data_IF_824506844518
#
_entry.id   IF_824506844518
#
_cell.length_a   1.000
_cell.length_b   1.000
_cell.length_c   1.000
_cell.angle_alpha   90.00
_cell.angle_beta   90.00
_cell.angle_gamma   90.00
#
_symmetry.space_group_name_H-M   'P 1'
#
loop_
_entity.id
_entity.type
_entity.pdbx_description
1 polymer ?
#
# COMPACT_ATOMS: atom_id res chain seq x y z
N UNK A 1 -32.94 47.01 -24.63
CA UNK A 1 -31.87 46.09 -24.04
C UNK A 1 -32.60 45.28 -22.98
N UNK A 2 -33.44 43.71 -23.35
CA UNK A 2 -33.72 42.89 -22.20
C UNK A 2 -32.35 41.78 -22.13
N UNK A 3 -32.12 41.75 -20.80
CA UNK A 3 -30.98 40.61 -20.64
C UNK A 3 -31.22 38.91 -20.16
N UNK A 4 -30.88 38.11 -21.21
CA UNK A 4 -31.18 37.31 -21.29
C UNK A 4 -30.77 36.41 -20.18
N UNK A 5 -31.96 35.88 -18.82
CA UNK A 5 -31.29 34.61 -17.46
C UNK A 5 -30.76 33.88 -18.00
N UNK A 6 -29.46 33.01 -18.12
CA UNK A 6 -29.17 32.17 -17.94
C UNK A 6 -29.37 31.24 -16.56
N UNK A 7 -30.22 30.60 -16.45
CA UNK A 7 -30.19 29.17 -15.58
C UNK A 7 -28.96 28.44 -15.59
N UNK A 8 -28.48 28.83 -14.40
CA UNK A 8 -27.62 28.38 -13.37
C UNK A 8 -28.05 26.82 -13.07
N UNK A 9 -27.98 25.83 -14.48
CA UNK A 9 -28.42 24.17 -13.68
C UNK A 9 -26.86 23.78 -12.47
N UNK A 10 -28.07 23.50 -11.56
CA UNK A 10 -27.12 23.34 -10.07
C UNK A 10 -26.52 21.89 -10.65
N UNK A 11 -25.19 21.60 -10.57
CA UNK A 11 -24.42 20.70 -10.60
C UNK A 11 -24.45 19.25 -9.33
N UNK A 12 -24.61 18.35 -10.06
CA UNK A 12 -25.11 17.12 -9.43
C UNK A 12 -24.56 16.36 -8.19
N UNK A 13 -25.18 16.63 -6.96
CA UNK A 13 -23.88 16.46 -5.94
C UNK A 13 -23.67 14.76 -6.16
N UNK A 14 -22.40 14.22 -5.76
CA UNK A 14 -21.67 12.91 -6.03
C UNK A 14 -22.72 12.00 -5.07
N UNK A 15 -23.02 11.44 -5.94
CA UNK A 15 -23.89 10.51 -5.19
C UNK A 15 -23.66 9.13 -4.69
N UNK A 16 -23.18 9.42 -3.13
CA UNK A 16 -22.63 9.04 -2.47
C UNK A 16 -22.98 7.29 -2.58
N UNK A 17 -22.54 6.31 -3.16
CA UNK A 17 -22.91 4.57 -3.37
C UNK A 17 -23.39 4.56 -1.86
N UNK A 18 -23.87 3.27 -2.10
CA UNK A 18 -24.94 2.94 -0.72
C UNK A 18 -23.59 1.85 -0.13
N UNK A 19 -23.95 1.79 1.26
CA UNK A 19 -22.47 1.24 2.12
C UNK A 19 -22.65 -0.17 2.36
N UNK A 20 -23.50 -0.70 1.13
CA UNK A 20 -23.34 -2.52 0.38
C UNK A 20 -22.66 -2.77 -1.25
N UNK A 21 -22.82 -1.48 -1.56
CA UNK A 21 -22.08 -1.67 -2.77
C UNK A 21 -20.85 -1.46 -2.91
N UNK A 22 -20.14 -0.61 -1.79
CA UNK A 22 -18.97 -0.55 -1.64
C UNK A 22 -18.29 -1.86 -0.74
N UNK A 23 -18.82 -2.47 -0.15
CA UNK A 23 -18.31 -3.80 -0.30
C UNK A 23 -18.30 -4.41 -1.21
N UNK A 24 -17.50 -4.72 -2.37
CA UNK A 24 -16.67 -5.23 -3.21
C UNK A 24 -16.33 -6.07 -2.51
N UNK A 25 -16.34 -7.43 -2.96
CA UNK A 25 -15.83 -8.79 -2.96
C UNK A 25 -13.98 -8.44 -2.76
N UNK A 26 -13.40 -9.26 -1.62
CA UNK A 26 -12.08 -9.14 -1.54
C UNK A 26 -11.60 -9.80 -3.27
N UNK A 27 -10.09 -9.24 -3.74
CA UNK A 27 -9.73 -9.66 -4.89
C UNK A 27 -9.80 -11.42 -4.25
N UNK A 28 -9.28 -11.20 -3.25
CA UNK A 28 -9.06 -12.88 -2.54
C UNK A 28 -10.03 -13.67 -2.64
N UNK A 29 -11.55 -13.07 -2.23
CA UNK A 29 -12.64 -13.81 -3.02
C UNK A 29 -12.89 -14.11 -4.22
N UNK A 30 -13.12 -12.88 -4.83
CA UNK A 30 -13.17 -13.37 -6.30
C UNK A 30 -12.25 -14.18 -6.64
N UNK A 31 -10.80 -14.85 -6.22
CA UNK A 31 -10.03 -15.90 -6.63
C UNK A 31 -10.34 -17.00 -6.56
N UNK A 32 -10.62 -17.36 -4.43
CA UNK A 32 -10.95 -18.42 -4.43
C UNK A 32 -12.47 -18.97 -5.03
N UNK A 33 -13.32 -18.28 -5.15
CA UNK A 33 -14.38 -18.69 -5.85
C UNK A 33 -14.52 -18.36 -7.38
N UNK A 34 -13.11 -18.86 -8.14
CA UNK A 34 -12.74 -18.72 -9.52
C UNK A 34 -13.76 -17.93 -10.64
N UNK A 35 -14.20 -16.98 -10.23
CA UNK A 35 -14.97 -15.76 -11.09
C UNK A 35 -13.91 -15.07 -12.28
N UNK A 36 -14.52 -14.31 -12.80
CA UNK A 36 -13.67 -13.59 -13.99
C UNK A 36 -13.64 -12.66 -13.31
N UNK A 37 -12.59 -11.45 -13.24
CA UNK A 37 -12.30 -9.99 -13.04
C UNK A 37 -13.51 -9.32 -13.21
N UNK A 38 -13.71 -8.52 -12.41
CA UNK A 38 -14.93 -7.90 -12.90
C UNK A 38 -14.52 -6.80 -13.70
N UNK A 39 -15.46 -5.71 -14.39
CA UNK A 39 -14.42 -4.62 -15.42
C UNK A 39 -13.98 -3.57 -14.69
N UNK A 40 -14.20 -3.55 -13.58
CA UNK A 40 -13.31 -2.32 -12.84
C UNK A 40 -11.96 -2.34 -12.50
N UNK A 41 -11.46 -3.91 -12.45
CA UNK A 41 -10.19 -4.59 -12.65
C UNK A 41 -9.57 -4.50 -14.33
N UNK A 42 -10.68 -4.07 -15.34
CA UNK A 42 -9.95 -4.76 -16.43
C UNK A 42 -9.53 -3.14 -16.91
N UNK A 43 -7.92 -3.20 -17.32
CA UNK A 43 -7.49 -1.82 -17.96
C UNK A 43 -7.65 -1.88 -19.56
N UNK A 44 -8.71 -1.44 -20.00
CA UNK A 44 -9.09 -1.17 -21.38
C UNK A 44 -8.53 -0.21 -22.36
N UNK A 45 -8.31 0.24 -21.89
CA UNK A 45 -7.36 1.55 -22.25
C UNK A 45 -5.54 1.05 -22.79
N UNK A 46 -5.92 -0.05 -24.23
CA UNK A 46 -4.14 -0.15 -24.38
C UNK A 46 -3.24 0.92 -24.87
N UNK A 47 -3.12 2.24 -24.23
CA UNK A 47 -2.25 3.33 -24.87
C UNK A 47 -1.05 3.28 -23.73
N UNK A 48 -1.23 2.49 -22.88
CA UNK A 48 0.42 1.73 -22.47
C UNK A 48 0.54 0.44 -23.12
N UNK A 49 2.39 0.98 -23.82
CA UNK A 49 2.83 0.42 -24.81
C UNK A 49 3.29 -1.21 -24.10
N UNK A 50 2.72 -1.45 -24.98
CA UNK A 50 3.57 -3.53 -25.05
C UNK A 50 4.71 -3.27 -24.35
N UNK A 51 5.24 -3.36 -23.29
CA UNK A 51 6.70 -3.86 -22.92
C UNK A 51 7.80 -4.08 -23.82
N UNK A 52 8.01 -3.45 -24.33
CA UNK A 52 9.01 -3.89 -25.74
C UNK A 52 10.32 -4.82 -25.22
N UNK A 53 10.11 -5.78 -25.59
CA UNK A 53 10.42 -7.64 -25.16
C UNK A 53 12.61 -6.82 -24.98
N UNK A 54 12.38 -6.05 -26.23
CA UNK A 54 13.88 -5.29 -26.50
C UNK A 54 14.34 -4.36 -26.36
N UNK A 55 13.62 -3.51 -25.38
CA UNK A 55 14.43 -2.67 -24.45
C UNK A 55 15.29 -3.08 -23.44
N UNK A 56 16.20 -2.37 -22.99
CA UNK A 56 17.24 -3.19 -22.76
C UNK A 56 16.48 -3.11 -20.68
N UNK A 57 16.43 -4.10 -19.89
CA UNK A 57 16.39 -3.71 -18.75
C UNK A 57 17.17 -2.66 -18.00
N UNK A 58 17.67 -1.23 -17.81
CA UNK A 58 18.35 -0.76 -17.01
C UNK A 58 18.32 -1.13 -15.66
N UNK A 59 19.45 -1.38 -15.20
CA UNK A 59 19.62 -2.30 -13.88
C UNK A 59 18.94 -1.37 -12.61
N UNK A 60 18.01 -1.19 -11.86
CA UNK A 60 17.72 -0.31 -10.29
C UNK A 60 18.73 -0.38 -10.07
N UNK A 61 19.50 1.14 -9.51
CA UNK A 61 20.43 1.55 -8.76
C UNK A 61 20.35 0.68 -7.73
N UNK A 62 21.69 0.55 -7.38
CA UNK A 62 21.55 0.05 -5.35
C UNK A 62 22.32 0.92 -5.03
N UNK A 63 22.18 1.55 -3.73
CA UNK A 63 22.38 2.60 -2.94
C UNK A 63 22.89 1.65 -1.35
N UNK A 64 24.66 1.73 -1.19
CA UNK A 64 24.94 1.79 0.29
C UNK A 64 24.91 2.25 1.62
N UNK A 65 23.99 2.15 2.06
CA UNK A 65 23.43 2.99 3.44
C UNK A 65 24.37 3.09 4.44
N UNK A 66 24.95 1.92 4.60
CA UNK A 66 25.93 1.88 5.27
C UNK A 66 27.15 2.91 4.89
N UNK A 67 27.67 2.94 3.91
CA UNK A 67 28.90 3.74 3.91
C UNK A 67 28.03 5.14 3.81
N UNK A 68 27.02 5.47 3.52
CA UNK A 68 26.71 7.18 3.90
C UNK A 68 26.66 7.83 5.23
N UNK A 69 26.59 6.60 6.47
CA UNK A 69 26.46 6.26 7.66
C UNK A 69 28.03 6.58 8.24
N UNK A 70 28.80 5.86 7.48
CA UNK A 70 30.71 5.72 7.81
C UNK A 70 31.24 7.34 7.85
N UNK A 71 32.07 7.32 7.98
CA UNK A 71 33.60 8.43 7.96
C UNK A 71 34.28 8.35 6.76
N UNK A 72 33.88 7.01 5.63
CA UNK A 72 34.91 6.54 4.68
C UNK A 72 35.41 7.56 3.88
N UNK A 73 36.20 7.39 3.02
CA UNK A 73 36.75 8.67 2.12
C UNK A 73 35.33 7.99 0.69
N UNK A 74 34.68 6.91 0.40
CA UNK A 74 34.24 6.61 -0.31
C UNK A 74 32.11 7.54 -0.25
N UNK A 75 31.87 8.32 1.12
CA UNK A 75 30.67 8.99 0.87
C UNK A 75 30.48 9.70 0.00
N UNK A 76 31.46 10.66 -0.77
CA UNK A 76 31.57 11.84 -2.14
C UNK A 76 30.65 10.57 -3.00
N UNK A 77 30.89 9.85 -3.26
CA UNK A 77 31.16 8.82 -4.52
C UNK A 77 29.38 7.97 -4.18
N UNK A 78 29.45 7.06 -3.11
CA UNK A 78 28.27 6.51 -2.93
C UNK A 78 27.14 8.12 -2.78
N UNK A 79 27.25 9.59 -2.14
CA UNK A 79 26.21 10.17 -2.41
C UNK A 79 25.87 10.70 -3.53
N UNK A 80 26.80 10.61 -4.19
CA UNK A 80 26.69 11.16 -6.03
C UNK A 80 25.84 10.14 -6.99
N UNK A 81 26.15 8.74 -6.55
CA UNK A 81 25.50 7.77 -6.39
C UNK A 81 24.01 7.95 -6.48
N UNK A 82 23.36 8.20 -4.92
CA UNK A 82 22.51 8.52 -4.59
C UNK A 82 21.29 9.66 -5.15
N UNK A 83 22.25 10.95 -5.45
CA UNK A 83 21.76 11.90 -6.11
C UNK A 83 21.36 11.70 -7.52
N UNK A 84 22.18 11.22 -8.28
CA UNK A 84 21.69 10.56 -9.97
C UNK A 84 20.56 9.49 -9.78
N UNK A 85 20.64 7.94 -9.24
CA UNK A 85 19.76 7.79 -9.16
C UNK A 85 18.21 8.34 -8.54
N UNK A 86 18.20 9.13 -7.55
CA UNK A 86 17.16 10.09 -7.30
C UNK A 86 16.78 11.10 -8.93
N UNK A 87 17.76 11.32 -9.55
CA UNK A 87 17.74 12.26 -10.50
C UNK A 87 16.92 11.40 -12.15
N UNK A 88 17.36 10.63 -11.86
CA UNK A 88 17.52 9.91 -13.28
C UNK A 88 16.45 8.78 -13.06
N UNK A 89 16.16 7.57 -11.99
CA UNK A 89 15.24 6.88 -11.51
C UNK A 89 14.09 7.30 -10.90
N UNK A 90 14.27 7.93 -10.41
CA UNK A 90 13.27 8.02 -8.59
C UNK A 90 12.94 7.56 -8.12
N UNK A 91 13.97 6.04 -8.06
CA UNK A 91 13.70 4.72 -7.42
C UNK A 91 15.67 4.38 -7.25
N UNK A 92 15.66 3.30 -6.18
CA UNK A 92 16.73 2.79 -5.75
C UNK A 92 16.38 1.93 -4.77
N UNK A 93 17.41 0.69 -5.12
CA UNK A 93 17.23 -0.54 -4.40
C UNK A 93 18.83 -0.61 -2.48
N UNK A 94 18.23 -0.24 -1.49
CA UNK A 94 18.95 0.14 -0.48
C UNK A 94 19.40 -1.12 0.03
N UNK A 95 21.05 -1.24 0.27
CA UNK A 95 21.59 -2.00 1.00
C UNK A 95 22.34 -1.55 2.33
N UNK A 96 22.13 -2.59 2.85
CA UNK A 96 23.19 -2.45 4.32
C UNK A 96 22.60 -1.22 5.06
N UNK A 97 20.74 -1.00 4.96
CA UNK A 97 20.15 -0.55 5.90
C UNK A 97 20.09 -0.15 7.18
N UNK A 98 20.52 -1.26 7.69
CA UNK A 98 20.69 -1.45 9.07
C UNK A 98 19.32 -2.45 9.49
N UNK A 99 18.83 -2.72 8.79
CA UNK A 99 17.12 -3.53 9.28
C UNK A 99 17.57 -4.88 9.01
N UNK A 100 17.65 -5.98 10.22
CA UNK A 100 17.97 -7.17 10.17
C UNK A 100 17.46 -8.25 9.62
N UNK A 101 17.87 -9.04 8.66
CA UNK A 101 17.22 -9.90 7.90
C UNK A 101 16.30 -10.84 9.13
N UNK A 102 16.48 -11.09 10.01
CA UNK A 102 15.06 -11.98 10.74
C UNK A 102 14.44 -10.88 11.40
N UNK A 103 14.28 -9.41 11.48
CA UNK A 103 13.49 -8.73 11.21
C UNK A 103 12.47 -8.57 9.96
N UNK A 104 13.43 -8.95 8.83
CA UNK A 104 12.08 -8.74 7.65
C UNK A 104 11.91 -9.68 7.33
N UNK A 105 12.45 -11.20 7.92
CA UNK A 105 11.54 -12.75 8.29
C UNK A 105 10.23 -12.61 8.95
N UNK A 106 10.01 -11.76 9.89
CA UNK A 106 9.13 -11.81 11.02
C UNK A 106 7.97 -10.58 10.93
N UNK A 107 8.28 -9.90 9.44
CA UNK A 107 7.42 -9.16 8.63
C UNK A 107 6.50 -10.29 7.73
N UNK A 108 7.43 -10.42 7.08
CA UNK A 108 7.02 -11.51 6.21
C UNK A 108 6.23 -12.69 6.41
N UNK A 109 6.34 -12.94 7.55
CA UNK A 109 6.11 -14.41 8.66
C UNK A 109 4.47 -13.67 8.96
N UNK A 110 4.35 -12.44 9.47
CA UNK A 110 3.00 -11.83 10.02
C UNK A 110 2.21 -11.37 8.85
N UNK A 111 2.33 -10.93 8.01
CA UNK A 111 2.17 -10.78 6.60
C UNK A 111 1.31 -11.88 6.37
N UNK A 112 1.86 -13.24 6.03
CA UNK A 112 1.29 -14.38 5.90
C UNK A 112 0.31 -14.73 6.70
N UNK A 113 0.27 -14.60 8.05
CA UNK A 113 -0.45 -15.00 9.05
C UNK A 113 -1.83 -14.16 8.51
N UNK A 114 -1.26 -13.22 9.04
CA UNK A 114 -3.09 -12.12 8.46
C UNK A 114 -3.77 -12.51 7.13
N UNK A 115 -3.01 -12.79 6.44
CA UNK A 115 -3.50 -13.49 5.15
C UNK A 115 -4.35 -14.58 4.92
N UNK A 116 -3.56 -15.66 5.90
CA UNK A 116 -4.05 -16.65 5.74
C UNK A 116 -5.77 -17.21 6.23
N UNK A 117 -6.11 -16.76 7.61
CA UNK A 117 -7.35 -17.13 7.78
C UNK A 117 -8.51 -16.62 6.48
N UNK A 118 -9.74 -17.31 6.97
CA UNK A 118 -11.12 -16.70 6.22
C UNK A 118 -11.05 -15.64 6.39
N UNK A 119 -12.45 -15.35 5.37
CA UNK A 119 -12.57 -13.82 5.06
C UNK A 119 -13.26 -13.03 6.12
N UNK A 120 -14.25 -13.94 7.14
CA UNK A 120 -15.07 -13.74 8.10
C UNK A 120 -14.00 -13.04 9.63
N UNK A 121 -12.75 -13.52 9.33
CA UNK A 121 -11.87 -13.10 10.63
C UNK A 121 -11.38 -12.20 10.32
N UNK A 122 -10.93 -11.74 8.80
CA UNK A 122 -10.06 -10.31 8.53
C UNK A 122 -11.06 -9.25 8.11
N UNK A 123 -12.43 -9.40 7.41
CA UNK A 123 -13.44 -8.27 8.16
C UNK A 123 -13.73 -7.57 9.06
N UNK A 124 -13.33 -8.42 10.40
CA UNK A 124 -12.95 -7.42 12.04
C UNK A 124 -12.24 -6.01 11.60
N UNK A 125 -11.33 -6.66 10.60
CA UNK A 125 -10.44 -5.39 10.69
C UNK A 125 -10.58 -4.37 9.01
N UNK A 126 -11.82 -4.51 8.97
CA UNK A 126 -12.17 -3.94 7.69
C UNK A 126 -12.14 -2.00 7.92
N UNK A 127 -11.83 -1.46 6.78
CA UNK A 127 -11.81 -0.12 6.69
C UNK A 127 -12.73 0.17 6.76
N UNK A 128 -12.54 1.11 7.73
CA UNK A 128 -13.98 2.58 7.99
C UNK A 128 -14.41 3.35 6.42
N UNK A 129 -15.55 4.05 6.08
CA UNK A 129 -16.28 4.44 5.19
C UNK A 129 -15.12 5.86 4.84
N UNK A 130 -14.34 6.44 6.09
CA UNK A 130 -14.37 7.71 6.05
C UNK A 130 -12.69 7.53 6.58
N UNK A 131 -12.26 6.57 6.80
CA UNK A 131 -11.02 6.22 7.10
C UNK A 131 -9.83 5.75 6.44
N UNK A 132 -8.27 5.67 6.60
CA UNK A 132 -7.32 5.27 5.70
C UNK A 132 -7.25 4.13 5.61
N UNK A 133 -7.11 3.82 7.17
CA UNK A 133 -6.15 2.37 7.91
C UNK A 133 -7.51 1.30 8.06
N UNK A 134 -7.23 -0.02 7.97
CA UNK A 134 -8.22 -0.81 7.89
C UNK A 134 -7.81 -2.01 6.47
N UNK A 135 -8.40 -2.90 6.59
CA UNK A 135 -7.92 -4.38 5.51
C UNK A 135 -9.38 -3.90 4.44
N UNK A 136 -8.97 -3.87 3.48
CA UNK A 136 -9.66 -3.56 1.98
C UNK A 136 -8.84 -3.40 0.73
N UNK A 137 -10.04 -3.51 -0.33
CA UNK A 137 -9.15 -2.61 -1.82
C UNK A 137 -8.91 -1.41 -1.63
N UNK A 138 -8.89 -0.78 -2.73
CA UNK A 138 -8.56 0.54 -2.79
C UNK A 138 -9.88 1.13 -2.63
N UNK A 139 -10.08 2.64 -2.10
CA UNK A 139 -11.04 3.52 -2.17
C UNK A 139 -11.25 3.81 -3.20
N UNK A 140 -12.41 3.82 -3.61
CA UNK A 140 -13.25 3.92 -4.84
C UNK A 140 -13.84 5.11 -4.44
N UNK A 141 -13.46 6.07 -5.48
CA UNK A 141 -13.81 7.97 -5.36
C UNK A 141 -14.72 7.97 -6.88
N UNK A 142 -14.95 6.69 -7.77
CA UNK A 142 -15.52 7.21 -8.61
C UNK A 142 -16.64 5.73 -9.78
N UNK A 143 -17.48 5.26 -9.88
CA UNK A 143 -17.67 4.36 -10.52
C UNK A 143 -16.73 3.66 -11.80
N UNK A 144 -16.09 4.88 -12.57
CA UNK A 144 -15.42 4.69 -13.56
C UNK A 144 -13.79 4.02 -13.62
N UNK A 145 -13.64 4.02 -12.17
CA UNK A 145 -12.10 3.74 -11.11
C UNK A 145 -12.00 2.54 -11.83
N UNK A 146 -9.99 2.02 -12.38
CA UNK A 146 -9.91 0.90 -12.55
C UNK A 146 -9.14 0.54 -11.22
N UNK A 147 -9.69 -0.77 -10.49
CA UNK A 147 -8.91 -1.10 -9.29
C UNK A 147 -7.91 -1.89 -9.02
N UNK A 148 -6.97 -1.75 -8.92
CA UNK A 148 -5.78 -2.66 -8.61
C UNK A 148 -6.19 -4.34 -8.14
N UNK A 149 -5.73 -5.34 -8.72
CA UNK A 149 -5.67 -6.62 -8.38
C UNK A 149 -4.75 -7.14 -7.36
N UNK A 150 -5.51 -6.48 -5.73
CA UNK A 150 -4.87 -6.65 -4.47
C UNK A 150 -5.87 -6.07 -3.28
N UNK A 151 -5.58 -7.28 -2.59
CA UNK A 151 -6.08 -6.76 -1.23
C UNK A 151 -4.87 -5.98 0.05
N UNK A 152 -5.30 -5.33 0.50
CA UNK A 152 -4.14 -4.13 1.28
C UNK A 152 -5.02 -4.36 3.13
N UNK A 153 -3.88 -4.20 3.64
CA UNK A 153 -4.24 -4.04 5.03
C UNK A 153 -3.26 -2.20 5.44
N UNK A 154 -3.64 -1.24 5.57
CA UNK A 154 -3.08 -0.10 5.62
C UNK A 154 -3.19 -0.05 7.36
N UNK A 155 -1.87 0.59 8.09
CA UNK A 155 -2.06 0.52 9.34
C UNK A 155 -0.98 1.85 9.65
N UNK A 156 -1.51 2.42 10.53
CA UNK A 156 -0.74 4.03 10.62
C UNK A 156 0.37 3.09 12.31
N UNK A 157 1.70 3.75 11.88
CA UNK A 157 2.65 2.64 13.01
C UNK A 157 3.09 4.49 13.51
N UNK A 158 3.09 5.40 12.70
CA UNK A 158 3.66 6.40 13.76
C UNK A 158 2.92 7.40 13.62
N UNK A 159 2.85 8.35 14.14
CA UNK A 159 3.25 8.58 15.29
C UNK A 159 2.29 8.15 16.58
N UNK A 160 3.35 7.61 17.63
CA UNK A 160 2.45 6.31 18.92
C UNK A 160 1.59 6.92 19.83
N UNK A 161 1.28 8.32 19.01
CA UNK A 161 -0.68 8.76 19.70
C UNK A 161 -1.55 8.86 18.80
N UNK A 162 -0.82 8.54 17.70
CA UNK A 162 -2.04 8.66 16.55
C UNK A 162 -3.06 6.93 15.90
N UNK A 163 -1.78 5.96 16.76
CA UNK A 163 -2.07 4.74 16.67
C UNK A 163 -3.73 4.14 17.24
N UNK A 164 -4.11 3.21 16.14
CA UNK A 164 -5.10 3.11 15.96
C UNK A 164 -5.35 1.85 17.06
N UNK A 165 -5.94 1.65 18.75
CA UNK A 165 -6.21 0.29 19.18
C UNK A 165 -7.22 -0.87 18.69
N UNK A 166 -7.92 -0.16 18.00
CA UNK A 166 -9.26 -1.26 16.89
C UNK A 166 -8.59 -2.40 16.76
N UNK A 167 -7.27 -1.97 15.75
CA UNK A 167 -7.01 -3.26 15.29
C UNK A 167 -5.68 -4.06 15.94
N UNK A 168 -5.97 -3.75 17.16
CA UNK A 168 -5.47 -4.77 18.17
C UNK A 168 -5.91 -5.97 18.30
N UNK A 169 -5.55 -7.47 18.48
CA UNK A 169 -5.97 -8.30 18.62
C UNK A 169 -6.32 -8.26 20.27
N UNK A 170 -7.78 -8.52 19.98
CA UNK A 170 -8.62 -8.57 21.08
C UNK A 170 -7.55 -10.05 22.14
N UNK A 171 -7.36 -10.85 21.46
CA UNK A 171 -6.96 -12.16 22.34
C UNK A 171 -5.59 -12.37 21.99
N UNK A 172 -4.58 -12.27 22.92
CA UNK A 172 -2.87 -12.84 23.50
C UNK A 172 -2.72 -13.96 22.69
N UNK A 173 -3.41 -14.88 22.33
CA UNK A 173 -3.25 -15.80 21.17
C UNK A 173 -3.78 -15.64 19.66
N UNK A 174 -3.84 -14.71 19.37
CA UNK A 174 -4.10 -13.97 17.93
C UNK A 174 -2.67 -14.04 17.41
N UNK A 175 -1.75 -14.96 16.75
CA UNK A 175 -0.41 -14.62 16.70
C UNK A 175 0.09 -13.86 15.65
N UNK A 176 -0.33 -14.02 14.54
CA UNK A 176 -0.29 -12.82 13.09
C UNK A 176 -0.29 -11.55 13.16
N UNK A 177 -1.15 -10.85 13.76
CA UNK A 177 -1.43 -9.37 14.52
C UNK A 177 -0.81 -9.29 15.05
N UNK A 178 -0.37 -10.34 16.47
CA UNK A 178 0.78 -9.16 17.86
C UNK A 178 1.64 -9.47 17.31
N UNK A 179 2.34 -10.60 16.13
CA UNK A 179 3.40 -10.41 15.61
C UNK A 179 3.72 -8.38 14.99
N UNK A 180 2.49 -8.52 13.53
CA UNK A 180 2.66 -7.52 13.08
C UNK A 180 2.84 -5.92 13.66
N UNK A 181 2.14 -5.78 15.00
CA UNK A 181 1.80 -5.09 15.71
C UNK A 181 2.97 -4.50 16.69
N UNK A 182 3.14 -6.07 17.09
CA UNK A 182 4.59 -5.48 18.38
C UNK A 182 6.09 -5.02 17.35
N UNK A 183 5.84 -5.42 15.79
CA UNK A 183 6.72 -5.19 15.59
C UNK A 183 7.28 -3.62 15.02
N UNK A 184 6.07 -3.28 14.37
CA UNK A 184 6.02 -1.98 14.16
C UNK A 184 5.84 -1.29 15.25
N UNK A 185 5.88 -1.76 16.50
CA UNK A 185 5.77 -0.79 18.17
C UNK A 185 7.15 -0.61 18.47
N UNK A 186 8.02 -1.68 18.14
CA UNK A 186 9.51 -1.70 18.98
C UNK A 186 10.16 -0.06 18.26
N UNK A 187 10.43 0.73 19.16
CA UNK A 187 11.07 1.99 19.13
C UNK A 187 12.84 2.10 18.47
N UNK A 188 13.10 1.29 18.59
CA UNK A 188 14.66 1.01 18.23
C UNK A 188 14.84 1.46 16.50
N UNK A 189 13.66 0.68 16.12
CA UNK A 189 13.29 0.45 13.92
C UNK A 189 12.25 1.78 13.45
N UNK A 190 11.45 2.42 14.32
CA UNK A 190 10.22 3.29 13.53
C UNK A 190 10.53 4.67 13.99
N UNK A 191 11.62 5.27 13.35
CA UNK A 191 11.63 6.80 13.39
C UNK A 191 11.37 6.73 12.18
N UNK A 192 11.07 6.85 11.09
CA UNK A 192 10.74 7.67 9.42
C UNK A 192 9.68 6.86 8.61
N UNK A 193 9.23 5.22 9.10
CA UNK A 193 8.76 4.67 7.74
C UNK A 193 7.02 4.37 8.27
N UNK A 194 6.89 4.84 6.92
CA UNK A 194 5.20 3.91 6.72
C UNK A 194 5.15 3.13 5.50
N UNK A 195 4.51 1.79 6.48
CA UNK A 195 4.74 0.48 5.29
C UNK A 195 3.50 0.36 5.12
N UNK A 196 3.05 0.17 3.26
CA UNK A 196 2.13 -0.49 2.42
C UNK A 196 2.30 -1.62 2.60
N UNK A 197 1.78 -2.68 2.84
CA UNK A 197 1.56 -4.37 2.71
C UNK A 197 0.75 -4.68 2.16
N UNK A 198 1.10 -4.63 0.38
CA UNK A 198 -0.05 -5.31 -0.65
C UNK A 198 0.68 -7.07 -0.88
N UNK A 199 -0.40 -7.77 -1.25
CA UNK A 199 -0.17 -8.99 -2.01
C UNK A 199 -0.84 -8.90 -2.68
N UNK A 200 -0.16 -9.22 -4.27
CA UNK A 200 -0.92 -9.35 -5.36
C UNK A 200 -1.26 -10.99 -5.60
#
# INVERSE_FOLDING_TARGET
MAASSRDMAESPTPNMATKEELLSKSVQELVINGGQPPDNYVYKNSTGGVPDVHTPLNEIPVIDLGILKSSATTVAEELEKLRSALNSWGCFQAINHGITSSFLDKIHEGTKQFFSPPMDKKRKYSREANNIEGYGNDIIFSDHQILDWTDRLILMVSPEDQRKFTFRPDNPTDSGNQIMLRFLLNKEYNRNYSLQISRA
#
